data_IF_113723418716
#
_entry.id   IF_113723418716
#
_cell.length_a   1.000
_cell.length_b   1.000
_cell.length_c   1.000
_cell.angle_alpha   90.00
_cell.angle_beta   90.00
_cell.angle_gamma   90.00
#
_symmetry.space_group_name_H-M   'P 1'
#
loop_
_entity.id
_entity.type
_entity.pdbx_description
1 polymer ?
#
# COMPACT_ATOMS: atom_id res chain seq x y z
N UNK A 1 -10.78 19.96 21.31
CA UNK A 1 -9.33 19.61 20.85
C UNK A 1 -8.89 18.71 19.88
N UNK A 2 -8.69 18.94 18.37
CA UNK A 2 -8.58 17.94 17.59
C UNK A 2 -7.34 17.39 17.58
N UNK A 3 -7.11 15.81 18.24
CA UNK A 3 -6.40 15.37 17.76
C UNK A 3 -5.71 15.49 16.14
N UNK A 4 -5.05 15.87 15.89
CA UNK A 4 -3.92 16.33 14.58
C UNK A 4 -4.02 14.50 14.71
N UNK A 5 -4.58 13.47 13.84
CA UNK A 5 -4.05 12.23 13.60
C UNK A 5 -2.94 12.92 12.51
N UNK A 6 -1.89 12.39 12.78
CA UNK A 6 -0.53 12.65 12.21
C UNK A 6 -0.76 11.39 10.99
N UNK A 7 -0.10 12.38 9.40
CA UNK A 7 -0.13 11.12 8.53
C UNK A 7 1.11 10.68 8.63
N UNK A 8 1.31 9.26 8.36
CA UNK A 8 2.11 8.77 8.24
C UNK A 8 2.70 8.19 7.16
N UNK A 9 4.19 7.83 6.70
CA UNK A 9 4.69 7.27 5.28
C UNK A 9 4.46 5.66 5.74
N UNK A 10 3.57 4.49 5.03
CA UNK A 10 3.97 3.30 5.79
C UNK A 10 4.46 2.29 4.45
N UNK A 11 5.34 1.35 4.32
CA UNK A 11 5.85 0.60 3.54
C UNK A 11 4.95 -0.67 3.94
N UNK A 12 4.18 -1.14 3.38
CA UNK A 12 3.78 -2.83 3.09
C UNK A 12 4.55 -3.72 2.12
N UNK A 13 5.62 -4.78 2.71
CA UNK A 13 5.81 -5.96 2.23
C UNK A 13 4.59 -6.73 1.65
N UNK A 14 5.26 -7.35 0.41
CA UNK A 14 4.14 -8.47 -0.14
C UNK A 14 2.82 -7.97 -0.20
N UNK A 15 2.53 -6.29 -0.31
CA UNK A 15 1.54 -4.87 -0.84
C UNK A 15 0.46 -5.54 -1.77
N UNK A 16 0.97 -6.29 -2.82
CA UNK A 16 0.03 -6.82 -3.76
C UNK A 16 -0.34 -8.28 -3.73
N UNK A 17 -0.20 -9.05 -2.72
CA UNK A 17 -0.92 -9.86 -2.23
C UNK A 17 -2.08 -9.75 -1.51
N UNK A 18 -2.59 -11.00 -0.96
CA UNK A 18 -4.48 -11.10 -0.76
C UNK A 18 -4.67 -9.98 0.38
N UNK A 19 -3.35 -10.21 1.17
CA UNK A 19 -3.65 -9.34 2.71
C UNK A 19 -3.15 -7.96 2.64
N UNK A 20 -2.01 -7.66 2.16
CA UNK A 20 -1.11 -6.54 1.69
C UNK A 20 -2.00 -5.46 1.10
N UNK A 21 -2.96 -5.83 -0.58
CA UNK A 21 -3.62 -5.23 -0.81
C UNK A 21 -4.80 -4.67 0.43
N UNK A 22 -5.47 -5.68 0.63
CA UNK A 22 -6.35 -4.59 1.44
C UNK A 22 -6.04 -4.32 2.82
N UNK A 23 -4.81 -4.53 3.02
CA UNK A 23 -4.48 -3.34 4.44
C UNK A 23 -3.90 -2.01 3.45
N UNK A 24 -3.40 -2.04 2.51
CA UNK A 24 -3.08 -0.64 1.51
C UNK A 24 -4.15 0.24 1.62
N UNK A 25 -5.31 -0.72 0.61
CA UNK A 25 -6.33 0.03 0.89
C UNK A 25 -6.33 0.69 2.35
N UNK A 26 -7.18 -0.18 3.46
CA UNK A 26 -7.29 0.93 4.71
C UNK A 26 -6.46 1.47 4.98
N UNK A 27 -5.23 1.40 5.03
CA UNK A 27 -4.27 2.52 5.19
C UNK A 27 -4.33 3.76 4.55
N UNK A 28 -4.54 3.69 3.32
CA UNK A 28 -5.17 5.00 2.48
C UNK A 28 -6.33 5.80 2.84
N UNK A 29 -7.19 4.92 2.99
CA UNK A 29 -8.31 5.15 3.99
C UNK A 29 -8.49 6.06 5.12
N UNK A 30 -7.47 5.58 5.77
CA UNK A 30 -7.03 6.21 7.19
C UNK A 30 -6.32 7.59 6.91
N UNK A 31 -5.88 7.84 5.74
CA UNK A 31 -4.95 9.17 5.64
C UNK A 31 -4.19 8.67 5.40
N UNK A 32 -3.16 8.01 5.19
CA UNK A 32 -1.64 7.54 5.24
C UNK A 32 -0.84 7.65 4.00
N UNK A 33 0.10 7.55 3.48
CA UNK A 33 0.93 7.26 2.41
C UNK A 33 1.33 5.81 2.72
N UNK A 34 1.18 5.12 1.17
CA UNK A 34 1.30 3.63 1.42
C UNK A 34 2.47 3.29 0.20
N UNK A 35 3.60 2.81 0.29
CA UNK A 35 4.89 2.19 -0.70
C UNK A 35 4.47 0.62 -0.42
N UNK A 36 3.51 -0.13 -1.66
CA UNK A 36 3.60 -1.16 -1.73
C UNK A 36 4.74 -1.87 -2.10
N UNK A 37 5.30 -2.48 -1.68
CA UNK A 37 6.74 -3.49 -1.98
C UNK A 37 6.48 -4.68 -2.55
N UNK A 38 6.51 -5.02 -3.42
CA UNK A 38 6.05 -6.55 -3.94
C UNK A 38 7.06 -7.38 -5.43
N UNK A 39 7.25 -8.33 -5.11
CA UNK A 39 7.68 -8.84 -6.33
C UNK A 39 7.22 -9.40 -7.50
N UNK A 40 5.83 -10.15 -6.76
CA UNK A 40 4.95 -10.95 -7.71
C UNK A 40 5.03 -12.31 -7.73
N UNK A 41 5.58 -12.63 -6.90
CA UNK A 41 6.01 -14.21 -6.72
C UNK A 41 4.64 -14.81 -6.39
N UNK A 42 3.89 -14.69 -5.80
CA UNK A 42 2.41 -15.20 -5.62
C UNK A 42 1.13 -13.91 -5.92
N UNK A 43 1.60 -12.73 -5.65
CA UNK A 43 0.85 -11.92 -6.02
C UNK A 43 0.43 -11.53 -7.30
N UNK A 44 -0.60 -10.55 -7.65
CA UNK A 44 -0.61 -9.87 -9.06
C UNK A 44 -0.87 -8.54 -8.84
N UNK A 45 -0.36 -7.65 -10.14
CA UNK A 45 -0.82 -6.47 -10.03
C UNK A 45 -2.46 -5.78 -9.94
N UNK A 46 -3.20 -7.27 -10.23
CA UNK A 46 -4.98 -6.78 -10.35
C UNK A 46 -5.16 -6.47 -8.66
N UNK A 47 -4.90 -7.24 -7.82
CA UNK A 47 -4.68 -6.71 -6.36
C UNK A 47 -4.94 -5.00 -5.93
N UNK A 48 -3.84 -4.39 -6.61
CA UNK A 48 -3.82 -2.87 -6.51
C UNK A 48 -4.02 -2.24 -7.25
N UNK A 49 -4.24 -2.40 -8.78
CA UNK A 49 -4.34 -1.53 -9.88
C UNK A 49 -5.59 -0.30 -9.84
N UNK A 50 -6.37 -0.59 -9.02
CA UNK A 50 -7.74 0.56 -8.32
C UNK A 50 -7.07 1.39 -7.45
N UNK A 51 -5.85 1.52 -6.81
CA UNK A 51 -5.17 1.95 -5.82
C UNK A 51 -4.13 3.10 -6.86
N UNK A 52 -3.95 2.70 -7.92
CA UNK A 52 -2.62 3.23 -8.71
C UNK A 52 -3.21 4.95 -9.24
N UNK A 53 -4.01 5.24 -9.09
CA UNK A 53 -4.83 6.29 -8.98
C UNK A 53 -4.57 7.32 -7.84
N UNK A 54 -4.43 6.48 -6.59
CA UNK A 54 -4.42 6.94 -5.25
C UNK A 54 -3.35 8.00 -5.28
N UNK A 55 -3.36 9.42 -5.32
CA UNK A 55 -1.67 9.98 -5.10
C UNK A 55 -0.47 9.86 -4.01
N UNK A 56 -1.76 9.17 -3.00
CA UNK A 56 -0.78 8.55 -1.76
C UNK A 56 -0.45 7.18 -1.69
N UNK A 57 -0.37 6.44 -3.08
CA UNK A 57 0.04 5.02 -3.12
C UNK A 57 0.92 4.87 -4.24
N UNK A 58 1.96 4.46 -3.79
CA UNK A 58 3.67 4.12 -4.93
C UNK A 58 2.93 2.83 -4.90
N UNK A 59 3.41 1.97 -5.82
CA UNK A 59 3.55 0.91 -6.09
C UNK A 59 5.74 0.86 -6.88
N UNK A 60 6.36 0.10 -5.38
CA UNK A 60 7.50 -0.53 -6.26
C UNK A 60 7.99 -2.08 -6.38
N UNK A 61 8.42 -2.39 -7.55
CA UNK A 61 8.50 -3.71 -7.81
C UNK A 61 9.78 -3.99 -7.21
N UNK A 62 10.07 -5.15 -6.03
CA UNK A 62 11.47 -5.00 -5.69
C UNK A 62 11.44 -6.82 -4.86
N UNK A 63 12.07 -7.27 -4.72
CA UNK A 63 12.25 -8.55 -3.26
C UNK A 63 12.95 -7.54 -2.67
N UNK A 64 12.92 -8.54 -1.00
CA UNK A 64 13.04 -7.69 0.10
C UNK A 64 14.50 -8.69 0.59
N UNK A 65 15.18 -9.67 0.00
CA UNK A 65 16.20 -10.22 0.05
C UNK A 65 17.46 -9.56 -1.04
#
# INVERSE_FOLDING_TARGET
>A
MSMLTQRRRILVTGGAGFLGSHLCERLLARGDDVICLDNFYTGTKDNVLHLMDNPRFELMRHDVT
#
